data_IF_408869152481
#
_entry.id   IF_408869152481
#
_cell.length_a   1.000
_cell.length_b   1.000
_cell.length_c   1.000
_cell.angle_alpha   90.00
_cell.angle_beta   90.00
_cell.angle_gamma   90.00
#
_symmetry.space_group_name_H-M   'P 1'
#
loop_
_entity.id
_entity.type
_entity.pdbx_description
1 polymer ?
#
# COMPACT_ATOMS: atom_id res chain seq x y z
N UNK A 1 6.06 15.42 75.01
CA UNK A 1 7.25 14.92 74.09
C UNK A 1 6.64 13.43 73.59
N UNK A 2 6.36 13.41 72.48
CA UNK A 2 6.55 12.05 71.75
C UNK A 2 6.55 12.68 70.35
N UNK A 3 7.57 12.25 69.28
CA UNK A 3 7.93 12.80 67.78
C UNK A 3 6.84 11.83 67.57
N UNK A 4 6.04 12.35 66.71
CA UNK A 4 5.84 11.90 65.10
C UNK A 4 6.93 11.96 64.07
N UNK A 5 7.36 11.00 63.29
CA UNK A 5 7.80 10.77 62.40
C UNK A 5 7.10 10.99 60.92
N UNK A 6 7.14 11.74 60.14
CA UNK A 6 6.14 11.28 59.00
C UNK A 6 7.18 10.34 58.24
N UNK A 7 6.54 9.09 57.29
CA UNK A 7 7.72 8.83 56.41
C UNK A 7 7.08 9.35 54.92
N UNK A 8 7.72 9.87 54.65
CA UNK A 8 7.75 10.38 52.42
C UNK A 8 7.02 9.28 52.09
N UNK A 9 6.53 8.56 51.23
CA UNK A 9 6.24 7.86 50.13
C UNK A 9 6.75 8.67 49.32
N UNK A 10 7.76 8.14 48.29
CA UNK A 10 8.29 8.65 46.98
C UNK A 10 7.81 8.28 45.98
N UNK A 11 6.49 8.04 45.47
CA UNK A 11 6.16 7.30 44.22
C UNK A 11 7.08 7.71 43.37
N UNK A 12 7.70 6.42 42.91
CA UNK A 12 8.31 6.74 41.25
C UNK A 12 7.27 5.88 40.07
N UNK A 13 6.78 6.91 39.41
CA UNK A 13 5.81 7.02 38.28
C UNK A 13 7.26 6.37 37.17
N UNK A 14 6.90 4.91 36.81
CA UNK A 14 7.23 4.43 36.00
C UNK A 14 6.81 5.42 34.69
N UNK A 15 7.39 5.82 33.74
CA UNK A 15 7.54 6.42 32.44
C UNK A 15 8.01 5.06 31.28
N UNK A 16 6.64 3.84 31.30
CA UNK A 16 6.96 3.18 29.99
C UNK A 16 7.69 3.83 28.71
N UNK A 17 8.60 4.46 28.62
CA UNK A 17 8.89 4.63 27.10
C UNK A 17 8.69 3.61 26.50
N UNK A 18 7.41 3.47 25.66
CA UNK A 18 7.18 1.87 24.78
C UNK A 18 8.24 2.54 23.16
N UNK A 19 9.24 1.79 23.38
CA UNK A 19 10.21 1.16 22.28
C UNK A 19 9.19 1.05 21.10
N UNK A 20 9.31 2.00 20.14
CA UNK A 20 9.07 1.79 19.10
C UNK A 20 10.02 1.93 18.55
N UNK A 21 10.08 0.58 18.24
CA UNK A 21 11.36 0.16 17.32
C UNK A 21 10.97 0.30 15.78
N UNK A 22 12.12 0.36 15.11
CA UNK A 22 11.71 0.59 13.26
C UNK A 22 10.58 -0.51 13.32
N UNK A 23 9.78 0.32 12.18
CA UNK A 23 8.36 -0.84 11.51
C UNK A 23 9.72 -1.83 11.10
N UNK A 24 9.35 -3.32 11.17
CA UNK A 24 10.34 -4.30 10.02
C UNK A 24 9.17 -4.21 8.90
N UNK A 25 9.86 -3.34 8.00
CA UNK A 25 9.26 -3.77 6.26
C UNK A 25 8.55 -5.23 6.73
N UNK A 26 7.14 -5.33 6.81
CA UNK A 26 7.26 -7.11 6.04
C UNK A 26 7.03 -7.89 4.53
N UNK A 27 7.83 -6.82 3.51
CA UNK A 27 7.97 -6.44 2.37
C UNK A 27 9.23 -7.68 2.54
N UNK A 28 7.76 -8.81 1.26
CA UNK A 28 8.31 -10.12 1.26
C UNK A 28 9.19 -9.58 0.06
N UNK A 29 9.60 -10.81 -0.12
CA UNK A 29 10.56 -11.33 -2.23
C UNK A 29 9.29 -11.82 -2.81
N UNK A 30 8.63 -11.40 -3.54
CA UNK A 30 7.86 -11.93 -4.53
C UNK A 30 9.25 -12.53 -5.35
N UNK A 31 8.87 -13.57 -5.91
CA UNK A 31 10.03 -15.05 -6.62
C UNK A 31 9.86 -14.62 -8.22
N UNK A 32 10.34 -14.69 -8.97
CA UNK A 32 10.75 -14.79 -10.08
C UNK A 32 10.23 -15.74 -10.72
N UNK A 33 8.88 -16.53 -11.37
CA UNK A 33 8.54 -17.64 -11.71
C UNK A 33 8.00 -17.61 -13.22
N UNK A 34 8.21 -18.64 -13.78
CA UNK A 34 8.05 -18.83 -15.24
C UNK A 34 6.60 -17.83 -16.04
N UNK A 35 6.71 -17.47 -16.08
CA UNK A 35 4.93 -16.92 -17.01
C UNK A 35 4.62 -18.01 -18.42
N UNK A 36 3.53 -18.74 -18.59
CA UNK A 36 3.33 -19.21 -19.67
C UNK A 36 2.91 -17.96 -20.80
N UNK A 37 3.23 -17.64 -21.99
CA UNK A 37 3.46 -17.05 -22.63
C UNK A 37 1.87 -16.04 -23.31
N UNK A 38 1.28 -16.55 -22.96
CA UNK A 38 -0.28 -15.89 -23.13
C UNK A 38 -0.71 -15.59 -22.38
N UNK A 39 0.07 -15.62 -20.60
CA UNK A 39 -0.39 -14.98 -19.42
C UNK A 39 0.61 -13.77 -19.26
N UNK A 40 1.98 -13.36 -19.77
CA UNK A 40 2.93 -12.57 -19.90
C UNK A 40 2.33 -11.49 -20.91
N UNK A 41 1.91 -11.91 -22.16
CA UNK A 41 0.83 -10.96 -23.00
C UNK A 41 -0.41 -10.54 -22.58
N UNK A 42 -0.98 -10.89 -21.88
CA UNK A 42 -2.01 -10.51 -20.98
C UNK A 42 -2.01 -9.63 -20.17
N UNK A 43 -0.53 -9.96 -19.22
CA UNK A 43 -0.25 -8.71 -18.24
C UNK A 43 0.29 -7.52 -19.08
N UNK A 44 1.35 -8.08 -19.97
CA UNK A 44 1.95 -6.70 -20.92
C UNK A 44 0.61 -5.95 -21.29
N UNK A 45 -0.06 -6.93 -21.68
CA UNK A 45 -1.54 -5.47 -22.51
C UNK A 45 -2.23 -5.04 -21.64
N UNK A 46 -2.37 -5.68 -20.25
CA UNK A 46 -3.07 -4.75 -19.29
C UNK A 46 -1.90 -3.31 -18.52
N UNK A 47 -0.84 -3.58 -18.53
CA UNK A 47 0.18 -2.52 -18.06
C UNK A 47 0.27 -1.31 -19.33
N UNK A 48 0.07 -1.87 -20.24
CA UNK A 48 -0.18 -0.68 -21.55
C UNK A 48 -1.50 -0.13 -22.13
N UNK A 49 -2.35 -0.81 -21.83
CA UNK A 49 -3.79 -0.56 -21.66
C UNK A 49 -4.03 1.26 -21.35
N UNK A 50 -3.99 2.26 -21.82
CA UNK A 50 -4.28 3.45 -21.27
C UNK A 50 -5.11 4.09 -21.42
N UNK A 51 -5.40 3.94 -22.84
CA UNK A 51 -6.35 5.13 -23.30
C UNK A 51 -7.85 4.74 -23.45
N UNK A 52 -8.28 3.21 -23.67
CA UNK A 52 -9.95 2.87 -23.20
C UNK A 52 -10.28 2.86 -22.00
N UNK A 53 -9.86 2.72 -21.36
CA UNK A 53 -10.12 2.60 -19.67
C UNK A 53 -10.63 4.19 -19.00
N UNK A 54 -9.15 4.66 -19.36
CA UNK A 54 -9.82 6.26 -19.32
C UNK A 54 -10.78 6.89 -19.58
N UNK A 55 -11.58 6.60 -20.98
CA UNK A 55 -12.35 7.29 -21.69
C UNK A 55 -13.60 6.40 -20.64
N UNK A 56 -13.76 5.00 -20.53
CA UNK A 56 -14.98 4.42 -19.75
C UNK A 56 -14.80 5.10 -18.27
N UNK A 57 -14.25 5.09 -18.07
CA UNK A 57 -13.83 6.07 -16.66
C UNK A 57 -14.03 7.37 -16.21
N UNK A 58 -13.74 8.29 -17.83
CA UNK A 58 -14.13 9.19 -17.81
C UNK A 58 -15.71 9.70 -17.69
N UNK A 59 -16.85 8.96 -17.65
CA UNK A 59 -17.87 8.93 -17.57
C UNK A 59 -18.63 9.29 -16.32
N UNK A 60 -19.53 10.54 -16.43
CA UNK A 60 -19.79 11.61 -14.98
C UNK A 60 -19.98 10.62 -14.17
N UNK A 61 -20.83 9.76 -14.19
CA UNK A 61 -21.24 9.16 -13.01
C UNK A 61 -20.19 8.10 -11.75
N UNK A 62 -18.94 7.74 -12.93
CA UNK A 62 -17.64 7.74 -12.23
C UNK A 62 -17.10 8.56 -11.44
N UNK A 63 -17.15 9.70 -12.17
CA UNK A 63 -16.28 11.15 -11.41
C UNK A 63 -16.76 11.15 -10.10
N UNK A 64 -18.40 11.45 -10.03
CA UNK A 64 -18.97 11.69 -8.61
C UNK A 64 -18.34 10.28 -7.54
N UNK A 65 -18.20 9.32 -8.26
CA UNK A 65 -17.94 8.34 -7.01
C UNK A 65 -16.74 7.81 -6.84
N UNK A 66 -16.02 8.82 -7.31
CA UNK A 66 -14.48 9.08 -7.62
C UNK A 66 -14.14 9.53 -6.54
N UNK A 67 -15.07 11.11 -6.77
CA UNK A 67 -14.99 12.51 -5.90
C UNK A 67 -15.69 11.79 -4.59
N UNK A 68 -16.81 11.25 -4.29
CA UNK A 68 -17.13 10.81 -3.28
C UNK A 68 -16.10 9.97 -2.27
N UNK A 69 -15.23 8.97 -2.82
CA UNK A 69 -14.36 8.07 -2.55
C UNK A 69 -13.39 8.97 -2.31
N UNK A 70 -12.74 9.94 -2.72
CA UNK A 70 -11.24 10.31 -2.44
C UNK A 70 -11.62 11.73 -1.20
N UNK A 71 -13.01 12.22 -1.18
CA UNK A 71 -13.52 12.54 -0.12
C UNK A 71 -13.57 12.02 0.98
N UNK A 72 -14.02 10.74 1.26
CA UNK A 72 -13.74 10.05 2.04
C UNK A 72 -12.56 9.58 2.60
N UNK A 73 -11.57 9.18 1.72
CA UNK A 73 -10.72 8.70 2.81
C UNK A 73 -9.40 10.10 2.83
N UNK A 74 -9.57 10.87 2.08
CA UNK A 74 -8.64 12.26 2.24
C UNK A 74 -8.25 12.18 4.19
N UNK A 75 -9.55 12.89 5.04
CA UNK A 75 -8.96 12.29 5.91
C UNK A 75 -8.18 11.54 6.97
N UNK A 76 -8.59 10.38 6.54
CA UNK A 76 -7.97 9.28 6.88
C UNK A 76 -6.29 9.84 6.52
N UNK A 77 -6.08 9.30 4.87
CA UNK A 77 -4.95 9.75 4.72
C UNK A 77 -3.74 10.75 5.13
N UNK A 78 -4.63 12.05 5.43
CA UNK A 78 -4.16 13.36 6.10
C UNK A 78 -3.16 13.04 7.14
N UNK A 79 -4.05 12.06 8.27
CA UNK A 79 -3.89 11.67 9.70
C UNK A 79 -2.52 10.65 9.58
N UNK A 80 -2.76 9.46 8.57
CA UNK A 80 -1.75 8.81 8.74
C UNK A 80 -0.11 9.62 7.86
N UNK A 81 -0.33 10.01 7.27
CA UNK A 81 0.70 11.27 6.49
C UNK A 81 1.51 11.90 7.44
N UNK A 82 0.37 12.71 8.45
CA UNK A 82 1.23 13.46 9.40
C UNK A 82 1.69 12.43 10.67
N UNK A 83 1.09 11.16 11.11
CA UNK A 83 2.31 10.31 11.86
C UNK A 83 3.13 10.13 11.18
N UNK A 84 3.57 9.54 9.68
CA UNK A 84 4.98 9.42 9.15
C UNK A 84 5.39 10.61 9.46
N UNK A 85 5.15 11.50 9.07
CA UNK A 85 6.31 12.69 9.28
C UNK A 85 6.84 12.95 10.48
N UNK A 86 6.05 12.73 11.72
CA UNK A 86 6.93 12.30 12.98
C UNK A 86 8.29 11.27 12.67
N UNK A 87 8.31 10.80 11.81
CA UNK A 87 9.24 9.40 11.71
C UNK A 87 10.21 10.27 10.35
N UNK A 88 10.13 11.23 10.53
CA UNK A 88 11.29 11.86 9.50
C UNK A 88 11.03 11.81 7.68
N UNK A 89 9.81 11.14 7.37
CA UNK A 89 9.54 11.24 5.93
C UNK A 89 8.80 12.25 4.96
N UNK A 90 8.66 13.98 5.84
CA UNK A 90 7.84 15.07 5.56
C UNK A 90 7.38 15.33 4.24
N UNK A 91 8.19 14.87 3.62
CA UNK A 91 8.91 16.05 2.33
C UNK A 91 7.78 14.84 1.11
N UNK A 92 7.89 14.08 1.17
CA UNK A 92 7.25 13.37 0.00
C UNK A 92 5.62 13.31 -0.46
N UNK A 93 4.67 13.93 0.66
CA UNK A 93 3.51 13.77 0.29
C UNK A 93 3.15 15.41 0.77
N UNK A 94 3.98 16.71 0.82
CA UNK A 94 3.72 17.86 1.65
C UNK A 94 2.68 18.76 0.96
N UNK A 95 2.73 18.78 -0.56
CA UNK A 95 1.74 19.46 -1.02
C UNK A 95 0.00 18.65 -1.28
N UNK A 96 -0.81 19.10 -0.94
CA UNK A 96 -2.38 18.49 -0.90
C UNK A 96 -2.49 18.50 -2.06
N UNK A 97 -1.89 18.82 -3.12
CA UNK A 97 -2.10 18.41 -4.60
C UNK A 97 -1.59 17.08 -4.85
N UNK A 98 -0.91 16.38 -4.29
CA UNK A 98 -0.15 15.30 -4.64
C UNK A 98 -0.76 14.08 -3.35
N UNK A 99 -1.14 14.35 -2.68
CA UNK A 99 -2.36 13.62 -1.57
C UNK A 99 -3.66 13.73 -1.97
N UNK A 100 -3.77 14.34 -3.27
CA UNK A 100 -4.98 14.35 -4.32
C UNK A 100 -4.44 13.08 -5.19
N UNK A 101 -3.68 13.62 -5.84
CA UNK A 101 -3.05 12.79 -7.05
C UNK A 101 -2.52 11.64 -6.16
N UNK A 102 -2.51 10.92 -5.35
CA UNK A 102 -2.35 9.86 -4.40
C UNK A 102 -3.60 9.45 -4.80
N UNK A 103 -4.50 9.29 -4.07
CA UNK A 103 -5.88 8.81 -4.28
C UNK A 103 -6.52 8.99 -4.88
N UNK A 104 -6.77 10.00 -6.14
CA UNK A 104 -6.78 9.88 -7.31
C UNK A 104 -6.35 8.18 -8.20
N UNK A 105 -5.30 8.64 -8.21
CA UNK A 105 -4.43 7.42 -8.93
C UNK A 105 -4.66 6.06 -8.24
N UNK A 106 -4.96 6.27 -6.82
CA UNK A 106 -4.88 4.91 -6.43
C UNK A 106 -6.62 4.36 -6.40
N UNK A 107 -7.74 4.69 -6.89
CA UNK A 107 -8.91 5.13 -7.23
C UNK A 107 -9.17 4.52 -8.70
N UNK A 108 -8.27 4.69 -9.76
CA UNK A 108 -8.12 4.65 -11.24
C UNK A 108 -7.13 3.02 -11.38
N UNK A 109 -6.38 3.10 -10.85
CA UNK A 109 -5.19 1.73 -11.01
C UNK A 109 -6.16 0.86 -10.34
N UNK A 110 -6.71 0.47 -9.27
CA UNK A 110 -7.54 -0.20 -8.17
C UNK A 110 -9.27 -0.46 -9.44
N UNK A 111 -9.64 -0.17 -9.71
CA UNK A 111 -11.22 0.05 -10.51
C UNK A 111 -10.55 -0.39 -11.65
N UNK A 112 -9.49 0.02 -12.38
CA UNK A 112 -8.88 -0.53 -13.71
C UNK A 112 -8.73 -2.35 -13.58
N UNK A 113 -7.87 -2.40 -12.37
CA UNK A 113 -7.49 -3.88 -12.15
C UNK A 113 -8.83 -4.78 -11.66
N UNK A 114 -9.88 -4.20 -11.85
CA UNK A 114 -10.92 -4.42 -10.78
C UNK A 114 -10.78 -5.41 -9.24
N UNK A 115 -10.02 -4.57 -8.67
CA UNK A 115 -9.59 -4.31 -7.12
C UNK A 115 -10.49 -3.03 -6.55
N UNK A 116 -10.88 -3.62 -5.14
CA UNK A 116 -11.19 -2.39 -4.45
C UNK A 116 -9.96 -1.32 -3.72
N UNK A 117 -10.21 0.16 -3.93
CA UNK A 117 -9.08 0.99 -3.76
C UNK A 117 -8.80 1.25 -2.29
N UNK A 118 -9.85 0.40 -1.45
CA UNK A 118 -9.35 0.38 0.17
C UNK A 118 -8.68 -0.91 0.04
N UNK A 119 -8.16 -1.77 -0.30
CA UNK A 119 -7.33 -2.87 -0.46
C UNK A 119 -6.31 -2.25 -1.06
N UNK A 120 -5.97 -1.57 -2.13
CA UNK A 120 -4.66 -0.93 -2.76
C UNK A 120 -4.07 0.07 -1.56
N UNK A 121 -5.32 0.92 -0.69
CA UNK A 121 -4.40 1.82 0.11
C UNK A 121 -4.19 0.52 1.43
N UNK A 122 -4.33 -0.35 1.89
CA UNK A 122 -4.43 -1.23 2.26
C UNK A 122 -2.80 -1.37 2.26
N UNK A 123 -2.61 -1.97 1.25
CA UNK A 123 -1.29 -2.59 0.35
C UNK A 123 0.00 -1.60 0.80
N UNK A 124 -0.67 -0.26 0.03
CA UNK A 124 0.70 0.65 0.42
C UNK A 124 1.03 0.66 1.35
N UNK A 125 -0.23 0.58 2.74
CA UNK A 125 0.57 0.89 4.12
C UNK A 125 1.43 -0.25 4.55
N UNK A 126 0.86 -1.82 4.13
CA UNK A 126 1.63 -2.48 4.41
C UNK A 126 2.85 -2.90 4.47
N UNK A 127 3.12 -2.32 2.55
CA UNK A 127 4.06 -2.34 1.90
C UNK A 127 5.32 -1.52 2.33
N UNK A 128 4.72 -0.16 1.95
CA UNK A 128 5.55 1.04 2.15
C UNK A 128 5.45 2.37 3.41
N UNK A 129 4.56 1.90 4.13
CA UNK A 129 3.95 2.97 4.87
C UNK A 129 3.88 4.23 4.19
N UNK A 130 3.24 3.95 2.94
CA UNK A 130 3.00 5.35 1.90
C UNK A 130 4.22 5.61 1.49
N UNK A 131 5.62 5.51 1.67
CA UNK A 131 6.89 6.08 0.85
C UNK A 131 7.53 5.70 -0.40
N UNK A 132 7.15 6.78 -0.84
CA UNK A 132 6.81 6.34 -2.32
C UNK A 132 8.55 6.12 -3.07
N UNK A 133 9.76 6.53 -2.31
CA UNK A 133 10.91 6.06 -2.88
C UNK A 133 11.26 4.73 -1.59
N UNK A 134 10.73 3.96 -1.26
CA UNK A 134 10.77 2.87 -0.54
C UNK A 134 11.74 2.14 -1.64
N UNK A 135 12.65 1.32 -0.21
CA UNK A 135 13.57 0.31 -1.03
C UNK A 135 13.36 -0.78 -0.26
N UNK A 136 13.22 -1.93 0.05
CA UNK A 136 13.18 -3.20 0.34
C UNK A 136 15.01 -3.24 0.41
N UNK A 137 15.07 -4.19 1.48
CA UNK A 137 16.52 -5.42 1.06
C UNK A 137 16.21 -6.31 0.52
N UNK A 138 15.29 -7.01 -0.26
CA UNK A 138 15.03 -7.77 -0.96
C UNK A 138 15.33 -7.17 -2.84
N UNK A 139 14.96 -5.64 -2.73
CA UNK A 139 15.06 -4.98 -3.86
C UNK A 139 13.75 -3.98 -4.33
N UNK A 140 12.60 -4.54 -3.53
CA UNK A 140 11.41 -3.96 -3.90
C UNK A 140 11.27 -2.97 -4.11
N UNK A 141 10.56 -2.38 -5.14
CA UNK A 141 10.62 -0.13 -4.95
C UNK A 141 9.23 0.11 -4.99
N UNK A 142 9.32 1.00 -4.20
CA UNK A 142 8.22 2.06 -4.28
C UNK A 142 6.94 2.23 -3.74
N UNK A 143 5.56 2.23 -3.96
CA UNK A 143 5.01 2.47 -2.82
C UNK A 143 4.22 0.73 -2.91
N UNK A 144 3.86 0.19 -3.71
CA UNK A 144 3.34 -1.11 -3.59
C UNK A 144 4.35 -1.92 -3.15
N UNK A 145 5.77 -2.18 -3.12
CA UNK A 145 6.84 -2.49 -3.23
C UNK A 145 6.91 -3.38 -4.65
N UNK A 146 7.06 -3.31 -5.99
CA UNK A 146 7.05 -3.80 -6.85
C UNK A 146 8.82 -4.21 -7.29
N UNK A 147 8.48 -5.75 -7.84
CA UNK A 147 9.96 -6.35 -7.83
C UNK A 147 10.42 -6.02 -9.07
N UNK A 148 11.80 -5.31 -9.72
CA UNK A 148 12.19 -4.92 -10.82
C UNK A 148 11.70 -5.75 -11.73
N UNK A 149 12.45 -7.17 -11.73
CA UNK A 149 11.97 -8.49 -12.65
C UNK A 149 10.48 -8.30 -13.81
N UNK A 150 9.52 -7.75 -12.68
CA UNK A 150 8.67 -7.31 -13.44
C UNK A 150 8.48 -6.45 -14.63
N UNK A 151 9.18 -5.04 -14.70
CA UNK A 151 9.41 -4.29 -15.23
C UNK A 151 9.88 -4.81 -16.76
N UNK A 152 11.14 -5.44 -16.09
CA UNK A 152 11.90 -6.46 -17.46
C UNK A 152 10.87 -7.31 -18.34
N UNK A 153 10.02 -7.85 -17.73
CA UNK A 153 8.93 -9.26 -17.87
C UNK A 153 8.04 -8.93 -18.78
N UNK A 154 7.01 -7.88 -18.44
CA UNK A 154 6.06 -6.83 -18.84
C UNK A 154 5.68 -6.01 -19.62
N UNK A 155 6.93 -5.16 -19.71
CA UNK A 155 7.21 -3.60 -20.47
C UNK A 155 8.08 -2.92 -20.56
N UNK A 156 9.45 -3.89 -20.45
CA UNK A 156 10.43 -3.56 -20.80
C UNK A 156 10.86 -1.87 -19.65
N UNK A 157 10.77 -1.47 -19.13
CA UNK A 157 10.25 -0.50 -17.79
C UNK A 157 11.64 -0.85 -16.98
N UNK A 158 12.42 0.01 -17.00
CA UNK A 158 13.80 0.65 -16.60
C UNK A 158 13.69 0.76 -14.75
N UNK A 159 13.73 -0.07 -13.49
CA UNK A 159 13.49 -0.18 -12.40
C UNK A 159 13.50 1.73 -12.02
N UNK A 160 14.24 2.71 -12.36
CA UNK A 160 14.09 3.48 -11.59
C UNK A 160 12.51 4.07 -12.41
N UNK A 161 11.53 3.73 -12.90
CA UNK A 161 10.36 3.65 -13.80
C UNK A 161 9.33 3.47 -12.25
N UNK A 162 9.57 2.73 -11.39
CA UNK A 162 9.16 1.83 -10.41
C UNK A 162 8.66 2.50 -9.38
N UNK A 163 9.22 4.00 -9.14
CA UNK A 163 9.30 5.02 -8.57
C UNK A 163 8.63 6.20 -8.64
N UNK A 164 7.97 5.90 -10.14
CA UNK A 164 6.63 6.84 -10.72
C UNK A 164 5.44 6.42 -10.30
N UNK A 165 4.17 7.10 -9.55
CA UNK A 165 3.21 7.09 -8.69
C UNK A 165 2.56 5.88 -9.96
N UNK A 166 1.80 6.49 -10.72
CA UNK A 166 1.27 6.02 -11.83
C UNK A 166 1.63 4.30 -11.96
N UNK A 167 3.08 4.19 -12.88
CA UNK A 167 3.68 2.98 -13.22
C UNK A 167 4.01 2.21 -12.14
N UNK A 168 3.89 2.87 -10.45
CA UNK A 168 3.60 1.46 -9.38
C UNK A 168 2.71 0.82 -9.01
N UNK A 169 1.39 2.01 -8.62
CA UNK A 169 0.26 1.42 -8.88
C UNK A 169 -0.40 0.44 -9.98
N UNK A 170 0.13 0.93 -11.37
CA UNK A 170 -0.34 -0.10 -12.16
C UNK A 170 0.43 -1.19 -12.23
N UNK A 171 1.66 -1.74 -11.85
CA UNK A 171 1.83 -2.82 -11.95
C UNK A 171 1.76 -3.66 -10.44
N UNK A 172 1.58 -2.96 -9.53
CA UNK A 172 1.25 -3.86 -8.48
C UNK A 172 0.05 -4.11 -8.35
N UNK A 173 -1.16 -3.21 -9.17
CA UNK A 173 -2.82 -4.04 -9.09
C UNK A 173 -2.49 -4.92 -10.03
N UNK A 174 -1.96 -4.65 -11.26
CA UNK A 174 -2.09 -6.16 -12.64
C UNK A 174 -1.58 -7.15 -11.93
N UNK A 175 -0.49 -7.51 -10.68
CA UNK A 175 0.45 -8.31 -10.34
C UNK A 175 -0.17 -8.88 -9.41
N UNK A 176 -1.31 -8.07 -8.24
CA UNK A 176 -2.25 -8.54 -7.38
C UNK A 176 -3.57 -9.36 -8.25
N UNK A 177 -3.90 -8.64 -8.83
CA UNK A 177 -5.54 -9.10 -9.83
C UNK A 177 -4.71 -10.18 -10.67
N UNK A 178 -3.98 -10.78 -11.46
CA UNK A 178 -2.88 -11.83 -11.81
C UNK A 178 -3.15 -13.04 -10.51
N UNK A 179 -2.59 -12.53 -9.43
CA UNK A 179 -2.63 -13.95 -8.22
C UNK A 179 -3.67 -14.48 -7.80
N UNK A 180 -5.13 -12.91 -7.76
CA UNK A 180 -6.38 -13.61 -7.61
C UNK A 180 -6.96 -14.17 -8.11
N UNK A 181 -6.72 -13.71 -9.88
CA UNK A 181 -6.65 -14.94 -10.86
C UNK A 181 -6.30 -16.35 -10.48
N UNK A 182 -5.14 -16.49 -10.47
CA UNK A 182 -4.78 -17.59 -10.13
C UNK A 182 -4.90 -18.36 -8.91
N UNK A 183 -5.49 -17.90 -7.79
CA UNK A 183 -6.00 -18.39 -6.63
C UNK A 183 -7.35 -18.61 -6.58
N UNK A 184 -8.06 -18.12 -7.83
CA UNK A 184 -9.50 -18.46 -7.74
C UNK A 184 -10.03 -17.68 -7.00
N UNK A 185 -9.89 -15.97 -6.80
CA UNK A 185 -10.37 -15.39 -6.01
C UNK A 185 -10.08 -15.42 -4.29
N UNK A 186 -9.51 -16.29 -3.84
CA UNK A 186 -8.84 -16.05 -2.86
C UNK A 186 -7.79 -15.38 -2.04
N UNK A 187 -8.04 -14.10 -1.29
CA UNK A 187 -7.59 -13.10 -1.23
C UNK A 187 -6.62 -13.28 -0.49
N UNK A 188 -6.83 -14.34 0.64
CA UNK A 188 -5.46 -14.60 1.58
C UNK A 188 -4.22 -15.40 0.63
N UNK A 189 -4.31 -16.19 0.15
CA UNK A 189 -3.69 -16.80 -0.63
C UNK A 189 -2.92 -16.20 -1.97
N UNK A 190 -3.52 -15.20 -2.18
CA UNK A 190 -3.46 -14.20 -3.81
C UNK A 190 -2.28 -12.97 -2.85
N UNK A 191 -2.72 -12.58 -1.76
CA UNK A 191 -1.56 -11.36 -1.14
C UNK A 191 -0.55 -12.27 0.16
N UNK A 192 -0.78 -13.77 0.35
CA UNK A 192 0.86 -14.64 0.36
C UNK A 192 1.45 -14.91 -0.90
N UNK A 193 1.39 -14.88 -2.19
CA UNK A 193 1.93 -14.93 -3.32
C UNK A 193 2.19 -13.49 -3.29
N UNK A 194 1.61 -12.68 -3.60
CA UNK A 194 2.44 -10.87 -3.36
C UNK A 194 3.38 -10.95 -2.88
N UNK A 195 3.50 -10.95 -1.51
CA UNK A 195 4.23 -11.00 -0.24
C UNK A 195 5.26 -12.12 -0.31
N UNK A 196 5.15 -13.12 -1.61
CA UNK A 196 6.24 -14.12 -1.40
C UNK A 196 6.22 -15.01 0.11
N UNK A 197 5.32 -15.11 0.42
CA UNK A 197 4.44 -16.41 1.63
C UNK A 197 3.33 -16.53 1.67
N UNK A 198 3.20 -17.10 0.23
CA UNK A 198 2.03 -18.18 0.04
C UNK A 198 1.43 -18.97 1.43
N UNK A 199 0.62 -19.10 1.70
CA UNK A 199 0.21 -20.50 3.17
C UNK A 199 0.27 -19.74 4.58
N UNK A 200 1.19 -19.16 4.38
CA UNK A 200 1.39 -18.24 5.45
C UNK A 200 0.26 -16.46 5.38
N UNK A 201 -0.11 -16.80 6.69
CA UNK A 201 -1.54 -15.58 7.23
C UNK A 201 -1.26 -14.21 8.00
N UNK A 202 0.45 -14.13 7.82
CA UNK A 202 0.88 -13.02 9.25
C UNK A 202 0.82 -11.82 8.22
N UNK A 203 0.98 -11.75 6.73
CA UNK A 203 1.26 -10.47 5.93
C UNK A 203 -0.15 -10.54 5.26
N UNK A 204 -1.05 -11.49 4.85
CA UNK A 204 -2.38 -11.12 4.59
C UNK A 204 -3.00 -10.80 5.60
N UNK A 205 -3.03 -10.96 6.69
CA UNK A 205 -3.84 -10.28 8.43
C UNK A 205 -3.85 -9.26 8.14
N UNK A 206 -2.16 -8.67 8.48
CA UNK A 206 -1.89 -7.44 8.50
C UNK A 206 -2.92 -6.42 7.18
N UNK A 207 -2.55 -6.98 5.69
CA UNK A 207 -3.16 -6.15 4.76
C UNK A 207 -4.85 -6.26 5.01
N UNK A 208 -5.86 -7.42 5.45
CA UNK A 208 -6.97 -7.09 5.50
C UNK A 208 -7.12 -6.34 6.86
N UNK A 209 -6.26 -6.63 8.00
CA UNK A 209 -6.97 -5.26 8.83
C UNK A 209 -6.57 -4.25 8.21
N UNK A 210 -5.81 -4.08 7.86
CA UNK A 210 -5.83 -2.43 7.21
C UNK A 210 -6.51 -1.99 6.38
N UNK A 211 -7.05 -2.95 5.30
CA UNK A 211 -8.58 -2.42 4.64
C UNK A 211 -9.43 -2.24 4.90
N UNK A 212 -9.93 -2.66 6.45
CA UNK A 212 -10.74 -2.81 7.37
C UNK A 212 -10.91 -1.51 7.83
N UNK A 213 -10.17 -0.91 8.34
CA UNK A 213 -9.73 0.24 8.44
C UNK A 213 -9.95 1.37 7.77
N UNK A 214 -9.50 1.28 6.66
CA UNK A 214 -9.66 2.11 5.09
C UNK A 214 -11.01 2.08 5.02
N UNK A 215 -12.09 0.66 5.01
CA UNK A 215 -13.01 0.80 4.59
C UNK A 215 -14.42 1.93 5.65
N UNK A 216 -13.88 1.50 6.65
CA UNK A 216 -14.43 1.93 8.14
C UNK A 216 -14.33 3.99 7.71
N UNK A 217 -13.49 4.04 7.02
CA UNK A 217 -12.88 5.67 7.34
C UNK A 217 -12.48 5.75 9.07
N UNK A 218 -11.80 5.09 9.45
CA UNK A 218 -11.46 4.95 10.98
C UNK A 218 -9.34 5.23 10.85
N UNK A 219 -9.04 5.61 11.40
CA UNK A 219 -7.63 5.54 11.53
C UNK A 219 -7.28 4.00 12.71
N UNK A 220 -5.89 3.77 12.59
CA UNK A 220 -5.01 2.53 13.57
C UNK A 220 -5.13 3.57 14.87
#
# INVERSE_FOLDING_TARGET
MRMFRGSSVCGAALLLAGLIGPAVSLAGSQLEEPLADAVRSALSAAISSDDRTRLVLSQAGLHATRDAWVQKQWPVLTIKLRRASLSGWRHEWGPVDLQRELLETVWYEATRARLEPELVLALIEVESDFRKFAVSSAGALGLMQVMPFWGRLLADVPPRHLFHLQTNLRFGCVILRHYLDLEQGDLTLALGRYNGSRGQTTYPNAVLSARARWAAGTQP
#
